data_IF_340424260791
#
_entry.id   IF_340424260791
#
_cell.length_a   1.000
_cell.length_b   1.000
_cell.length_c   1.000
_cell.angle_alpha   90.00
_cell.angle_beta   90.00
_cell.angle_gamma   90.00
#
_symmetry.space_group_name_H-M   'P 1'
#
loop_
_entity.id
_entity.type
_entity.pdbx_description
1 polymer ?
#
# COMPACT_ATOMS: atom_id res chain seq x y z
N UNK A 1 -9.11 -0.77 -4.51
CA UNK A 1 -8.78 -2.54 -5.33
C UNK A 1 -9.03 -3.58 -4.04
N UNK A 2 -9.67 -4.71 -4.65
CA UNK A 2 -10.79 -5.98 -3.87
C UNK A 2 -9.40 -7.19 -4.41
N UNK A 3 -9.60 -8.50 -3.74
CA UNK A 3 -9.12 -9.38 -4.08
C UNK A 3 -9.08 -10.38 -5.03
N UNK A 4 -8.41 -11.08 -5.70
CA UNK A 4 -6.77 -11.52 -5.21
C UNK A 4 -5.98 -10.35 -4.59
N UNK A 5 -6.35 -8.90 -4.55
CA UNK A 5 -4.99 -7.88 -3.93
C UNK A 5 -5.51 -7.94 -2.68
N UNK A 6 -4.35 -7.40 -1.90
CA UNK A 6 -4.61 -6.85 -0.47
C UNK A 6 -5.32 -5.61 -0.63
N UNK A 7 -4.85 -4.73 -1.49
CA UNK A 7 -4.38 -3.29 -1.41
C UNK A 7 -5.60 -2.26 -0.65
N UNK A 8 -6.84 -3.07 -1.26
CA UNK A 8 -8.00 -1.71 -0.80
C UNK A 8 -8.44 -1.94 0.66
N UNK A 9 -9.02 -3.26 1.02
CA UNK A 9 -9.14 -3.86 2.23
C UNK A 9 -8.16 -3.22 2.84
N UNK A 10 -6.94 -3.67 3.17
CA UNK A 10 -5.59 -3.02 4.20
C UNK A 10 -6.28 -1.19 3.87
N UNK A 11 -6.09 -0.54 2.71
CA UNK A 11 -6.22 0.87 2.79
C UNK A 11 -7.24 0.99 3.56
N UNK A 12 -9.15 0.05 3.24
CA UNK A 12 -10.11 1.02 3.84
C UNK A 12 -10.06 0.31 5.60
N UNK A 13 -8.97 -1.01 6.28
CA UNK A 13 -8.85 -1.03 7.41
C UNK A 13 -7.69 -0.47 8.17
N UNK A 14 -6.98 0.39 7.31
CA UNK A 14 -5.90 1.64 7.79
C UNK A 14 -6.71 2.59 7.81
N UNK A 15 -7.65 3.44 6.65
CA UNK A 15 -8.32 4.38 7.28
C UNK A 15 -9.67 4.42 8.07
N UNK A 16 -9.97 3.47 8.57
CA UNK A 16 -11.15 3.18 9.72
C UNK A 16 -10.24 3.21 10.98
N UNK A 17 -9.21 2.57 10.96
CA UNK A 17 -8.52 3.19 12.30
C UNK A 17 -7.66 4.44 12.46
N UNK A 18 -6.94 4.93 11.35
CA UNK A 18 -6.56 6.27 11.28
C UNK A 18 -7.60 7.51 12.07
N UNK A 19 -9.10 7.19 11.24
CA UNK A 19 -10.19 8.26 11.68
C UNK A 19 -10.15 8.23 13.37
N UNK A 20 -9.86 7.00 14.37
CA UNK A 20 -10.06 6.98 15.61
C UNK A 20 -8.53 7.77 16.30
N UNK A 21 -7.66 8.37 15.29
CA UNK A 21 -6.26 9.07 16.16
C UNK A 21 -6.20 10.10 15.45
N UNK A 22 -5.63 11.31 16.48
CA UNK A 22 -5.57 12.52 16.35
C UNK A 22 -4.37 12.44 15.94
N UNK A 23 -3.85 13.01 15.04
CA UNK A 23 -2.56 12.85 14.03
C UNK A 23 -2.57 14.58 14.03
N UNK A 24 -0.59 14.74 14.27
CA UNK A 24 -0.88 16.26 14.38
C UNK A 24 -0.26 16.81 12.66
N UNK A 25 -1.26 16.98 12.38
CA UNK A 25 -1.92 17.70 10.81
C UNK A 25 -0.60 19.08 10.55
N UNK A 26 -0.29 19.27 11.22
CA UNK A 26 1.30 20.06 11.08
C UNK A 26 2.05 19.65 10.62
N UNK A 27 2.78 18.68 10.49
CA UNK A 27 3.56 17.63 10.54
C UNK A 27 3.50 16.28 9.92
N UNK A 28 3.31 15.36 8.30
CA UNK A 28 3.52 14.02 8.03
C UNK A 28 4.40 13.50 8.72
N UNK A 29 5.80 14.12 9.26
CA UNK A 29 6.68 13.16 9.18
C UNK A 29 6.96 13.72 10.97
N UNK A 30 5.88 14.22 11.71
CA UNK A 30 5.89 13.73 13.67
C UNK A 30 6.22 12.53 13.54
N UNK A 31 7.38 12.15 14.59
CA UNK A 31 7.53 10.63 15.31
C UNK A 31 6.29 10.23 15.78
N UNK A 32 5.27 10.45 16.56
CA UNK A 32 4.65 10.17 16.70
C UNK A 32 3.43 9.86 15.71
N UNK A 33 3.06 10.48 14.45
CA UNK A 33 2.67 9.98 13.12
C UNK A 33 2.84 9.03 12.69
N UNK A 34 4.36 8.92 12.41
CA UNK A 34 4.94 7.88 12.47
C UNK A 34 5.07 6.25 12.74
N UNK A 35 4.70 6.67 14.50
CA UNK A 35 4.55 5.70 15.34
C UNK A 35 3.15 4.65 14.95
N UNK A 36 2.22 6.16 15.22
CA UNK A 36 -0.06 5.23 14.53
C UNK A 36 0.53 4.53 13.49
N UNK A 37 0.98 5.65 12.46
CA UNK A 37 0.56 4.90 11.28
C UNK A 37 1.49 3.57 11.02
N UNK A 38 2.49 3.19 11.22
CA UNK A 38 3.51 2.57 11.51
C UNK A 38 2.75 1.18 12.01
N UNK A 39 2.16 1.53 13.57
CA UNK A 39 1.41 0.41 14.01
C UNK A 39 0.36 -0.14 13.24
N UNK A 40 -0.77 0.67 12.78
CA UNK A 40 -1.47 0.32 12.06
C UNK A 40 -1.34 -0.56 10.83
N UNK A 41 0.20 -0.04 10.13
CA UNK A 41 0.41 -0.78 8.83
C UNK A 41 0.65 -2.00 9.64
N UNK A 42 1.73 -2.66 10.75
CA UNK A 42 1.75 -3.70 11.10
C UNK A 42 0.83 -4.65 11.16
N UNK A 43 -0.52 -3.84 12.01
CA UNK A 43 -1.63 -4.66 12.26
C UNK A 43 -2.43 -5.32 10.87
N UNK A 44 -2.44 -4.34 9.85
CA UNK A 44 -2.86 -4.69 8.69
C UNK A 44 -2.33 -5.91 7.82
N UNK A 45 -0.64 -5.64 7.83
CA UNK A 45 -0.16 -6.70 6.99
C UNK A 45 0.11 -8.03 8.11
N UNK A 46 -0.04 -7.90 9.12
CA UNK A 46 -1.06 -9.18 9.75
C UNK A 46 -1.79 -9.44 10.09
N UNK A 47 -2.57 -8.82 9.59
CA UNK A 47 -3.85 -9.50 9.38
C UNK A 47 -3.95 -10.07 7.42
N UNK A 48 -3.39 -9.40 6.91
CA UNK A 48 -3.14 -9.70 5.37
C UNK A 48 -2.49 -10.88 5.18
N UNK A 49 -1.80 -11.62 5.69
CA UNK A 49 -0.63 -12.97 6.28
C UNK A 49 -1.59 -14.11 6.65
N UNK A 50 -2.39 -13.72 7.63
CA UNK A 50 -3.45 -14.19 8.08
C UNK A 50 -4.68 -14.80 7.05
N UNK A 51 -5.01 -13.98 6.34
CA UNK A 51 -6.27 -13.73 5.87
C UNK A 51 -6.71 -13.52 4.61
N UNK A 52 -5.37 -12.99 3.57
CA UNK A 52 -5.51 -12.62 2.42
C UNK A 52 -5.51 -13.64 1.13
N UNK A 53 -6.06 -13.82 0.14
CA UNK A 53 -5.53 -14.96 -0.73
C UNK A 53 -6.83 -14.65 -2.27
N UNK A 54 -6.70 -15.57 -2.98
CA UNK A 54 -7.71 -15.30 -3.86
C UNK A 54 -9.03 -16.06 -3.18
N UNK A 55 -9.89 -14.94 -3.68
CA UNK A 55 -11.25 -15.26 -3.16
C UNK A 55 -12.35 -16.35 -3.94
N UNK A 56 -11.84 -16.62 -4.98
CA UNK A 56 -12.59 -17.92 -5.87
C UNK A 56 -11.78 -19.48 -5.03
N UNK A 57 -11.06 -19.38 -3.99
CA UNK A 57 -10.64 -20.51 -2.93
C UNK A 57 -10.33 -20.34 -1.65
N UNK A 58 -10.41 -19.00 -1.28
CA UNK A 58 -10.43 -18.47 0.36
C UNK A 58 -11.10 -17.36 0.92
N UNK A 59 -11.54 -17.85 1.95
CA UNK A 59 -12.45 -17.04 2.55
C UNK A 59 -11.75 -15.78 3.47
N UNK A 60 -11.61 -14.35 3.08
CA UNK A 60 -11.39 -13.25 3.43
C UNK A 60 -12.18 -12.47 4.14
N UNK A 61 -12.05 -12.36 5.04
CA UNK A 61 -12.78 -11.44 6.10
C UNK A 61 -13.04 -9.72 5.81
N UNK A 62 -14.19 -9.65 5.10
CA UNK A 62 -14.92 -8.23 4.67
C UNK A 62 -15.03 -7.58 6.22
N UNK A 63 -15.50 -8.35 6.95
CA UNK A 63 -16.48 -7.42 8.30
C UNK A 63 -14.97 -7.18 8.89
N UNK A 64 -13.93 -7.94 9.09
CA UNK A 64 -12.49 -7.75 9.42
C UNK A 64 -11.75 -6.57 9.14
N UNK A 65 -12.21 -6.36 7.59
CA UNK A 65 -11.60 -5.20 7.32
C UNK A 65 -11.96 -3.88 7.11
N UNK A 66 -13.17 -3.99 6.87
CA UNK A 66 -14.38 -2.87 6.74
C UNK A 66 -15.31 -2.61 7.59
N UNK A 67 -14.93 -3.14 8.50
CA UNK A 67 -15.84 -2.78 9.82
C UNK A 67 -15.57 -1.45 10.80
N UNK A 68 -15.86 -0.36 10.96
CA UNK A 68 -15.30 0.65 11.83
C UNK A 68 -15.20 0.07 13.30
N UNK A 69 -16.60 -0.54 13.98
CA UNK A 69 -16.15 -1.47 14.97
C UNK A 69 -14.95 -2.16 15.34
N UNK A 70 -14.80 -3.14 14.01
CA UNK A 70 -13.45 -3.64 13.85
C UNK A 70 -11.63 -2.84 14.48
N UNK A 71 -12.38 -1.98 13.37
CA UNK A 71 -11.31 -0.79 12.96
C UNK A 71 -10.93 -0.40 14.61
N UNK A 72 -11.71 0.18 15.37
CA UNK A 72 -11.64 0.62 16.50
C UNK A 72 -10.86 -0.13 17.57
N UNK A 73 -11.57 -1.75 17.46
CA UNK A 73 -11.25 -2.49 18.37
C UNK A 73 -9.93 -2.91 18.38
N UNK A 74 -9.21 -2.56 17.14
CA UNK A 74 -7.71 -3.16 16.04
C UNK A 74 -6.70 -1.41 16.94
N UNK A 75 -7.83 -0.17 16.52
CA UNK A 75 -6.54 0.94 17.40
C UNK A 75 -6.56 1.14 18.48
N UNK A 76 -7.60 0.64 19.14
CA UNK A 76 -7.20 0.16 20.52
C UNK A 76 -6.30 -0.39 21.39
N UNK A 77 -5.78 -1.41 20.63
CA UNK A 77 -4.43 -2.19 20.71
C UNK A 77 -3.26 -1.52 19.92
N UNK A 78 -3.57 -0.46 19.26
CA UNK A 78 -2.31 0.34 19.30
C UNK A 78 -1.08 0.59 20.38
N UNK A 79 -0.21 0.62 20.43
CA UNK A 79 0.80 1.08 21.21
C UNK A 79 1.47 2.38 21.04
N UNK A 80 0.89 3.69 21.64
CA UNK A 80 1.28 4.93 21.36
C UNK A 80 2.50 5.13 22.19
N UNK A 81 3.44 4.50 22.30
CA UNK A 81 4.78 4.69 23.53
C UNK A 81 5.77 4.08 22.63
N UNK A 82 6.07 3.28 22.14
CA UNK A 82 7.07 2.27 21.21
C UNK A 82 6.46 2.05 20.30
N UNK A 83 7.46 1.48 18.89
CA UNK A 83 6.79 0.40 18.33
C UNK A 83 6.21 -0.87 18.59
N UNK A 84 5.61 -1.82 18.36
CA UNK A 84 5.14 -3.23 18.50
C UNK A 84 5.98 -4.08 17.74
N UNK A 85 6.14 -4.90 18.79
CA UNK A 85 7.33 -6.52 17.83
C UNK A 85 6.01 -7.52 17.45
N UNK A 86 6.48 -7.85 16.51
CA UNK A 86 6.02 -8.85 15.48
C UNK A 86 4.91 -10.05 16.95
N UNK A 87 5.81 -9.81 17.16
CA UNK A 87 5.51 -11.25 18.78
C UNK A 87 3.95 -10.26 19.66
N UNK A 88 3.94 -9.43 19.20
CA UNK A 88 2.72 -8.60 20.67
C UNK A 88 1.51 -8.78 19.99
N UNK A 89 1.08 -9.27 18.20
CA UNK A 89 0.09 -8.93 17.81
C UNK A 89 0.27 -11.00 16.71
N UNK A 90 -0.64 -11.65 17.05
CA UNK A 90 -1.45 -12.60 16.80
C UNK A 90 -2.45 -12.31 15.51
N UNK A 91 -2.61 -11.95 14.55
CA UNK A 91 -3.69 -11.94 13.64
C UNK A 91 -4.28 -13.47 13.86
N UNK A 92 -4.13 -14.55 13.73
CA UNK A 92 -4.97 -15.37 13.81
C UNK A 92 -6.56 -16.15 14.51
N UNK A 93 -6.56 -14.97 15.03
CA UNK A 93 -8.08 -14.79 16.00
C UNK A 93 -9.99 -14.26 15.38
N UNK A 94 -10.15 -13.82 13.90
CA UNK A 94 -10.91 -13.05 13.31
C UNK A 94 -10.46 -13.75 11.65
N UNK A 95 -12.23 -14.17 11.41
CA UNK A 95 -12.48 -14.93 10.22
C UNK A 95 -13.50 -13.94 9.43
N UNK A 96 -14.22 -14.86 8.21
CA UNK A 96 -14.96 -14.38 7.19
C UNK A 96 -14.54 -14.37 5.91
N UNK A 97 -15.49 -13.80 4.72
CA UNK A 97 -15.65 -14.00 3.35
C UNK A 97 -15.50 -12.49 2.46
N UNK A 98 -14.53 -12.45 1.17
CA UNK A 98 -14.26 -12.12 -0.62
C UNK A 98 -14.63 -11.08 -1.50
N UNK A 99 -13.92 -10.70 -2.08
CA UNK A 99 -14.05 -10.00 -3.50
C UNK A 99 -13.93 -8.67 -3.63
N UNK A 100 -13.32 -7.70 -4.89
CA UNK A 100 -12.88 -8.12 -6.13
C UNK A 100 -12.00 -6.25 -6.51
N UNK A 101 -11.13 -6.60 -8.36
CA UNK A 101 -9.88 -5.45 -8.07
C UNK A 101 -10.39 -4.16 -8.65
N UNK A 102 -9.28 -3.36 -9.39
CA UNK A 102 -9.28 -1.97 -9.54
C UNK A 102 -8.50 -1.32 -10.75
N UNK A 103 -8.15 -0.08 -11.39
CA UNK A 103 -7.37 0.67 -11.70
C UNK A 103 -7.30 2.52 -12.02
N UNK A 104 -6.96 3.37 -12.93
CA UNK A 104 -6.80 4.63 -12.24
C UNK A 104 -7.38 4.93 -14.22
N UNK A 105 -8.21 6.07 -14.44
CA UNK A 105 -7.91 7.00 -15.90
C UNK A 105 -9.33 7.87 -15.88
N UNK A 106 -9.09 9.02 -15.89
CA UNK A 106 -10.00 10.30 -16.01
C UNK A 106 -10.13 10.62 -17.51
N UNK A 107 -11.24 11.23 -17.89
CA UNK A 107 -11.41 12.14 -19.57
C UNK A 107 -12.10 13.58 -18.89
N UNK A 108 -12.43 14.42 -20.07
CA UNK A 108 -12.74 15.63 -19.82
C UNK A 108 -14.32 15.76 -19.70
N UNK A 109 -15.12 14.76 -19.71
CA UNK A 109 -16.06 14.67 -19.27
C UNK A 109 -17.00 14.03 -18.06
N UNK A 110 -15.70 13.78 -17.45
CA UNK A 110 -15.67 13.08 -16.08
C UNK A 110 -15.88 11.24 -16.09
N UNK A 111 -15.48 11.12 -17.24
CA UNK A 111 -15.80 9.85 -16.93
C UNK A 111 -14.44 9.40 -16.13
N UNK A 112 -14.37 8.61 -15.04
CA UNK A 112 -13.40 7.99 -14.47
C UNK A 112 -13.29 6.33 -14.22
N UNK A 113 -12.43 5.67 -14.59
CA UNK A 113 -12.08 3.92 -14.85
C UNK A 113 -11.47 3.43 -13.92
N UNK A 114 -11.42 2.20 -13.78
CA UNK A 114 -10.75 1.53 -13.03
C UNK A 114 -10.64 -0.18 -12.80
N UNK A 115 -9.57 -0.55 -13.69
CA UNK A 115 -9.30 -2.16 -13.66
C UNK A 115 -7.87 -2.27 -13.93
N UNK A 116 -7.04 -3.09 -13.29
CA UNK A 116 -5.80 -2.85 -13.69
C UNK A 116 -5.39 -4.40 -13.43
N UNK A 117 -3.14 -4.21 -14.07
CA UNK A 117 -2.84 -5.59 -14.63
C UNK A 117 -1.20 -5.36 -13.83
N UNK A 118 -0.33 -6.29 -13.46
CA UNK A 118 0.95 -6.55 -13.08
C UNK A 118 1.53 -7.42 -13.69
N UNK A 119 3.17 -8.00 -13.50
CA UNK A 119 3.77 -9.16 -13.93
C UNK A 119 4.39 -9.40 -12.82
N UNK A 120 3.98 -9.16 -11.54
CA UNK A 120 5.15 -9.39 -10.51
C UNK A 120 5.96 -8.74 -10.06
N UNK A 121 7.90 -9.12 -10.87
CA UNK A 121 8.72 -8.58 -10.24
C UNK A 121 8.76 -7.46 -11.64
N UNK A 122 9.95 -7.10 -11.23
CA UNK A 122 10.56 -6.34 -12.66
C UNK A 122 11.13 -7.48 -13.95
N UNK A 123 10.85 -7.18 -15.13
CA UNK A 123 10.59 -8.37 -16.18
C UNK A 123 9.75 -9.40 -15.70
N UNK A 124 8.82 -9.53 -15.17
CA UNK A 124 8.47 -10.93 -14.62
C UNK A 124 9.50 -12.12 -14.43
N UNK A 125 9.12 -13.18 -15.00
CA UNK A 125 10.13 -14.45 -14.99
C UNK A 125 11.65 -13.88 -15.42
N UNK A 126 11.61 -13.06 -16.70
CA UNK A 126 12.77 -12.66 -17.42
C UNK A 126 12.14 -13.56 -18.55
N UNK A 127 11.65 -14.07 -19.38
CA UNK A 127 11.24 -15.10 -20.07
C UNK A 127 10.03 -14.48 -21.09
N UNK A 128 10.93 -14.55 -22.10
CA UNK A 128 9.86 -13.46 -23.37
C UNK A 128 9.57 -14.92 -24.18
N UNK A 129 8.39 -14.91 -25.04
CA UNK A 129 7.87 -16.24 -25.49
C UNK A 129 7.96 -15.37 -27.35
N UNK A 130 8.81 -16.30 -27.68
CA UNK A 130 9.93 -16.02 -28.57
C UNK A 130 9.31 -15.39 -29.96
N UNK A 131 9.76 -14.61 -30.62
CA UNK A 131 9.57 -13.54 -31.86
C UNK A 131 8.42 -12.97 -31.29
N UNK A 132 7.86 -12.80 -30.33
CA UNK A 132 6.38 -11.96 -29.89
C UNK A 132 7.14 -10.67 -29.16
N UNK A 133 8.18 -10.65 -28.47
CA UNK A 133 8.48 -9.59 -27.26
C UNK A 133 7.51 -9.43 -25.91
N UNK A 134 6.69 -10.84 -26.09
CA UNK A 134 5.86 -10.61 -24.84
C UNK A 134 6.85 -11.44 -23.28
N UNK A 135 6.98 -10.33 -22.33
CA UNK A 135 7.01 -11.20 -21.36
C UNK A 135 6.39 -11.71 -20.57
N UNK A 136 6.57 -13.03 -19.97
CA UNK A 136 6.21 -13.31 -19.11
C UNK A 136 6.00 -13.16 -17.40
N UNK A 137 5.03 -13.07 -16.78
CA UNK A 137 4.82 -12.68 -14.97
C UNK A 137 5.61 -13.73 -14.28
N UNK A 138 6.23 -13.53 -13.26
CA UNK A 138 6.41 -14.94 -12.26
C UNK A 138 5.28 -14.47 -10.90
N UNK A 139 4.27 -14.39 -11.27
CA UNK A 139 2.89 -14.02 -10.44
C UNK A 139 2.83 -15.01 -9.38
N UNK A 140 3.44 -16.24 -9.89
CA UNK A 140 3.50 -17.86 -9.12
C UNK A 140 4.49 -17.39 -7.85
N UNK A 141 5.11 -17.09 -7.31
CA UNK A 141 5.95 -16.41 -6.72
C UNK A 141 5.05 -15.57 -5.33
N UNK A 142 3.94 -14.95 -6.15
CA UNK A 142 3.05 -14.31 -4.63
C UNK A 142 2.33 -15.93 -3.98
N UNK A 143 2.76 -16.75 -4.46
CA UNK A 143 1.93 -17.65 -3.61
C UNK A 143 3.10 -18.21 -2.67
N UNK A 144 2.28 -19.09 -1.41
CA UNK A 144 3.42 -19.72 -0.28
C UNK A 144 3.73 -21.12 -0.86
N UNK A 145 4.94 -21.10 -0.72
CA UNK A 145 5.33 -21.98 -1.50
C UNK A 145 5.78 -23.58 -0.35
N UNK A 146 5.51 -22.70 0.71
CA UNK A 146 5.11 -23.73 2.32
C UNK A 146 4.66 -22.57 3.40
N UNK A 147 3.93 -23.61 4.23
CA UNK A 147 3.36 -22.40 5.28
C UNK A 147 4.30 -22.22 6.43
N UNK A 148 4.57 -21.08 6.59
CA UNK A 148 5.23 -19.94 7.48
C UNK A 148 6.47 -19.61 6.22
N UNK A 149 7.12 -20.09 5.51
CA UNK A 149 8.18 -19.43 4.31
C UNK A 149 7.83 -18.10 3.78
N UNK A 150 9.05 -17.37 3.90
CA UNK A 150 8.69 -15.70 3.20
C UNK A 150 8.60 -15.98 1.89
N UNK A 151 7.88 -15.49 1.04
CA UNK A 151 8.25 -14.93 -0.80
C UNK A 151 9.18 -14.29 -1.00
N UNK A 152 9.68 -13.70 -1.95
CA UNK A 152 10.72 -13.03 -2.65
C UNK A 152 10.08 -11.50 -1.68
N UNK A 153 9.07 -10.88 -1.79
CA UNK A 153 8.96 -9.72 -0.47
C UNK A 153 9.11 -10.10 0.66
N UNK A 154 9.59 -11.36 1.34
CA UNK A 154 9.40 -11.20 2.75
C UNK A 154 7.97 -11.86 3.31
N UNK A 155 7.33 -11.64 2.59
CA UNK A 155 5.89 -12.00 3.32
C UNK A 155 5.62 -13.35 3.34
N UNK A 156 5.09 -13.68 4.89
CA UNK A 156 5.29 -15.21 5.48
C UNK A 156 3.71 -15.72 4.61
N UNK A 157 4.20 -16.86 3.95
CA UNK A 157 2.97 -17.64 3.30
C UNK A 157 1.62 -18.68 4.74
N UNK A 158 0.60 -18.26 3.75
CA UNK A 158 -0.34 -18.80 5.07
C UNK A 158 -1.42 -20.16 4.02
N UNK A 159 -2.34 -21.10 4.62
CA UNK A 159 -3.00 -21.71 3.78
C UNK A 159 -3.87 -20.90 2.71
N UNK A 160 -4.64 -19.57 3.30
CA UNK A 160 -4.97 -19.07 2.31
C UNK A 160 -4.68 -18.43 1.08
N UNK A 161 -3.14 -18.33 0.95
CA UNK A 161 -2.54 -18.10 -0.47
C UNK A 161 -1.31 -19.44 -0.28
N UNK A 162 -2.12 -21.01 -0.52
CA UNK A 162 -1.25 -21.97 -0.54
C UNK A 162 -1.14 -22.12 -2.37
N UNK A 163 -0.64 -22.62 -2.88
CA UNK A 163 -0.31 -22.51 -4.52
C UNK A 163 -1.49 -24.05 -4.80
N UNK A 164 -2.88 -23.42 -5.94
CA UNK A 164 -3.39 -24.36 -5.92
C UNK A 164 -3.91 -24.56 -8.06
N UNK A 165 -4.46 -25.72 -8.65
CA UNK A 165 -4.39 -25.65 -10.22
C UNK A 165 -5.76 -24.09 -10.16
N UNK A 166 -5.39 -23.34 -11.50
CA UNK A 166 -5.93 -22.26 -11.57
C UNK A 166 -6.20 -21.00 -10.52
N UNK A 167 -5.94 -21.25 -9.17
CA UNK A 167 -5.49 -19.99 -8.38
C UNK A 167 -5.60 -19.29 -8.68
N UNK A 168 -5.20 -17.78 -8.25
CA UNK A 168 -4.43 -16.56 -8.71
C UNK A 168 -3.76 -16.00 -7.18
N UNK A 169 -2.81 -15.71 -6.83
CA UNK A 169 -1.95 -15.34 -6.40
C UNK A 169 -1.92 -14.42 -5.54
N UNK A 170 -1.84 -13.87 -4.61
CA UNK A 170 -1.83 -12.63 -3.56
C UNK A 170 -1.13 -11.20 -3.55
N UNK A 171 -1.88 -10.54 -4.70
CA UNK A 171 -1.31 -9.09 -5.23
C UNK A 171 -1.09 -8.33 -3.94
N UNK A 172 -0.40 -7.26 -4.33
CA UNK A 172 -0.34 -6.21 -3.28
C UNK A 172 -0.88 -4.24 -4.09
N UNK A 173 -0.86 -4.81 -5.30
CA UNK A 173 -1.75 -3.39 -6.11
C UNK A 173 -2.50 -2.83 -5.56
N UNK A 174 -2.40 -1.76 -5.31
CA UNK A 174 -3.63 -0.42 -5.03
C UNK A 174 -3.41 0.89 -5.77
N UNK A 175 -4.18 1.00 -6.88
CA UNK A 175 -4.90 1.71 -7.70
C UNK A 175 -6.05 1.74 -6.57
N UNK A 176 -6.29 3.21 -6.66
CA UNK A 176 -7.48 4.45 -5.52
C UNK A 176 -7.91 5.03 -6.45
N UNK A 177 -9.15 5.17 -6.31
CA UNK A 177 -9.86 6.80 -6.88
C UNK A 177 -10.28 7.34 -5.35
N UNK A 178 -9.87 8.23 -4.85
CA UNK A 178 -10.35 9.35 -3.69
C UNK A 178 -11.95 10.04 -4.81
N UNK A 179 -12.74 9.77 -3.70
CA UNK A 179 -13.76 11.13 -3.97
C UNK A 179 -14.50 12.23 -2.71
N UNK A 180 -14.43 13.02 -3.28
CA UNK A 180 -15.39 14.01 -2.45
C UNK A 180 -16.48 14.83 -2.84
N UNK A 181 -17.44 14.55 -1.87
CA UNK A 181 -18.84 15.10 -2.63
C UNK A 181 -19.37 14.58 -4.33
N UNK A 182 -19.34 13.69 -4.05
CA UNK A 182 -19.53 12.52 -5.45
C UNK A 182 -18.65 13.11 -6.59
N UNK A 183 -17.76 14.15 -6.31
CA UNK A 183 -16.56 14.11 -7.17
C UNK A 183 -15.65 13.86 -7.45
N UNK A 184 -14.38 13.31 -8.35
CA UNK A 184 -12.74 12.40 -7.57
C UNK A 184 -12.28 13.53 -7.38
N UNK A 185 -10.94 13.31 -6.16
CA UNK A 185 -10.30 14.59 -5.77
C UNK A 185 -8.77 13.85 -5.81
N UNK A 186 -8.38 12.83 -5.94
CA UNK A 186 -7.82 11.52 -6.02
C UNK A 186 -7.37 10.59 -7.08
N UNK A 187 -6.47 10.29 -8.30
CA UNK A 187 -6.62 9.63 -8.49
C UNK A 187 -5.03 9.28 -8.61
N UNK A 188 -4.80 8.02 -7.93
CA UNK A 188 -3.17 7.47 -7.76
C UNK A 188 -2.82 6.10 -7.72
N UNK A 189 -1.87 5.41 -7.69
CA UNK A 189 -1.34 3.87 -7.41
C UNK A 189 0.01 3.94 -7.41
N UNK A 190 0.36 2.95 -7.18
CA UNK A 190 2.00 2.49 -7.37
C UNK A 190 2.37 1.16 -7.60
N UNK A 191 4.02 1.13 -8.25
CA UNK A 191 4.51 -0.17 -8.80
C UNK A 191 5.58 0.08 -6.89
N UNK A 192 6.61 -1.24 -7.10
CA UNK A 192 7.01 -2.18 -5.28
C UNK A 192 6.99 -2.70 -5.22
N UNK A 193 5.83 -3.99 -5.48
CA UNK A 193 5.24 -5.26 -4.43
C UNK A 193 4.80 -4.82 -3.40
N UNK A 194 5.10 -5.07 -1.97
CA UNK A 194 4.44 -5.05 -0.88
C UNK A 194 4.08 -3.33 -0.79
N UNK A 195 5.08 -2.81 -0.74
CA UNK A 195 5.14 -0.90 -0.49
C UNK A 195 4.44 -0.72 -1.38
N UNK A 196 3.59 -1.08 -2.23
CA UNK A 196 2.59 -0.17 -2.89
C UNK A 196 1.27 -0.13 -1.81
N UNK A 197 0.80 -0.86 -1.24
CA UNK A 197 -0.07 -0.09 0.07
C UNK A 197 0.20 1.22 0.68
N UNK A 198 1.40 0.92 1.35
CA UNK A 198 1.79 1.92 2.75
C UNK A 198 1.63 3.41 1.24
N UNK A 199 2.44 3.05 -0.17
CA UNK A 199 2.87 4.50 -1.04
C UNK A 199 1.47 5.15 -1.25
N UNK A 200 0.56 4.54 -1.17
CA UNK A 200 -0.37 5.00 -1.69
C UNK A 200 -1.92 5.68 -0.54
N UNK A 201 -1.54 4.84 0.67
CA UNK A 201 -1.82 5.39 1.95
C UNK A 201 -1.45 6.75 2.04
N UNK A 202 0.28 6.94 1.85
CA UNK A 202 0.78 8.17 2.46
C UNK A 202 0.56 9.65 1.04
N UNK A 203 0.39 8.57 -0.40
CA UNK A 203 -0.03 9.98 -1.07
C UNK A 203 -1.55 10.71 -0.70
N UNK A 204 -2.26 9.62 -0.16
CA UNK A 204 -3.39 10.04 0.25
C UNK A 204 -3.66 10.85 1.36
N UNK A 205 -2.98 10.39 2.21
CA UNK A 205 -2.92 11.50 3.22
C UNK A 205 -1.85 12.82 3.81
N UNK A 206 -1.00 12.53 2.80
CA UNK A 206 -0.19 13.87 2.54
C UNK A 206 -0.86 14.79 1.66
N UNK A 207 -1.82 14.44 0.87
CA UNK A 207 -2.58 15.52 -0.32
C UNK A 207 -4.31 15.57 0.74
N UNK A 208 -4.96 14.45 1.06
CA UNK A 208 -6.32 14.94 2.00
C UNK A 208 -6.19 15.26 3.55
N UNK A 209 -5.13 14.57 4.19
CA UNK A 209 -4.99 14.83 5.28
C UNK A 209 -4.44 15.96 6.04
N UNK A 210 -2.92 15.90 5.59
CA UNK A 210 -2.13 17.12 5.61
C UNK A 210 -2.12 18.23 4.73
N UNK A 211 -2.97 18.55 4.09
CA UNK A 211 -3.58 19.34 2.91
C UNK A 211 -1.95 20.08 2.46
N UNK A 212 -0.83 18.99 1.89
CA UNK A 212 -0.06 19.02 0.60
C UNK A 212 -0.02 19.50 -0.36
N UNK A 213 0.06 20.00 -1.28
CA UNK A 213 0.19 20.21 -2.62
C UNK A 213 0.39 18.91 -3.41
N UNK A 214 -0.14 18.68 -4.74
CA UNK A 214 -0.68 17.25 -5.32
C UNK A 214 1.45 16.73 -5.31
N UNK A 215 2.23 18.20 -6.25
CA UNK A 215 3.89 17.29 -6.10
C UNK A 215 4.41 16.79 -4.77
N UNK A 216 4.11 18.11 -3.62
CA UNK A 216 4.75 17.34 -2.08
C UNK A 216 4.10 16.55 -1.99
N UNK A 217 3.02 15.54 -2.05
CA UNK A 217 2.30 14.71 -1.35
C UNK A 217 2.91 13.66 -2.10
N UNK A 218 3.64 13.45 -2.98
CA UNK A 218 4.35 12.67 -4.07
C UNK A 218 5.80 12.37 -3.65
N UNK A 219 6.22 13.60 -3.85
CA UNK A 219 7.94 13.67 -3.64
C UNK A 219 8.38 13.17 -2.05
N UNK A 220 7.21 13.88 -0.93
CA UNK A 220 7.55 14.04 0.60
C UNK A 220 8.09 12.31 1.03
N UNK A 221 9.22 12.08 1.52
CA UNK A 221 10.05 10.77 1.73
C UNK A 221 9.14 9.77 2.25
N UNK A 222 8.66 8.60 2.00
CA UNK A 222 7.87 7.57 2.64
C UNK A 222 8.26 6.54 3.09
N UNK A 223 7.86 6.06 4.22
CA UNK A 223 7.97 4.91 5.07
C UNK A 223 7.41 3.55 4.64
N UNK A 224 7.86 2.33 5.16
CA UNK A 224 6.87 1.04 5.47
C UNK A 224 7.05 0.06 6.21
N UNK A 225 5.81 -0.58 6.98
CA UNK A 225 6.62 -1.42 8.01
C UNK A 225 5.21 -2.34 7.44
N UNK A 226 5.86 -3.85 7.13
CA UNK A 226 4.68 -4.92 6.74
C UNK A 226 4.95 -6.07 7.64
N UNK A 227 4.60 -5.72 9.42
CA UNK A 227 5.13 -6.47 10.26
C UNK A 227 6.14 -7.53 10.42
N UNK A 228 6.09 -8.19 9.23
CA UNK A 228 7.73 -9.15 8.71
C UNK A 228 8.44 -8.58 7.81
N UNK A 229 8.99 -8.24 7.91
CA UNK A 229 10.22 -8.09 8.87
C UNK A 229 10.37 -6.97 9.92
N UNK A 230 10.44 -7.03 11.12
CA UNK A 230 10.90 -6.39 11.80
C UNK A 230 11.42 -4.91 12.12
N UNK A 231 11.07 -4.12 10.82
CA UNK A 231 11.90 -2.90 10.72
C UNK A 231 11.01 -2.08 9.93
N UNK A 232 11.43 -0.76 10.10
CA UNK A 232 10.44 0.70 9.46
C UNK A 232 11.70 0.36 8.31
N UNK A 233 11.56 0.30 7.09
CA UNK A 233 12.14 0.73 5.54
C UNK A 233 11.58 2.65 5.64
N UNK A 234 12.45 3.42 5.26
CA UNK A 234 12.49 4.38 5.31
C UNK A 234 13.20 5.44 4.05
N UNK A 235 12.80 6.12 3.68
CA UNK A 235 13.26 6.54 2.54
C UNK A 235 14.42 7.95 3.21
N UNK A 236 14.86 9.43 2.53
CA UNK A 236 15.69 9.93 3.02
C UNK A 236 15.32 10.94 3.81
N UNK A 237 15.17 10.21 5.22
CA UNK A 237 14.75 11.19 6.48
C UNK A 237 16.27 12.09 6.98
N UNK A 238 16.19 13.27 8.06
CA UNK A 238 17.20 13.46 9.09
C UNK A 238 17.48 12.84 9.75
N UNK A 239 18.69 12.88 10.31
CA UNK A 239 19.42 12.79 11.36
C UNK A 239 18.22 13.00 12.94
N UNK A 240 18.01 13.70 12.69
CA UNK A 240 17.12 14.13 14.01
C UNK A 240 15.68 12.83 14.25
N UNK A 241 15.12 12.81 13.05
CA UNK A 241 13.98 12.33 12.98
C UNK A 241 14.48 10.65 13.09
N UNK A 242 15.71 10.12 12.72
CA UNK A 242 16.17 8.82 12.83
C UNK A 242 16.19 9.21 14.14
N UNK A 243 16.99 9.38 14.67
CA UNK A 243 17.40 9.26 16.33
C UNK A 243 16.18 9.85 17.30
N UNK A 244 14.84 10.35 16.71
CA UNK A 244 13.41 10.35 17.27
C UNK A 244 12.82 9.10 17.50
N UNK A 245 12.86 8.13 16.12
CA UNK A 245 12.02 6.95 15.70
C UNK A 245 13.36 6.17 16.41
N UNK A 246 14.54 5.95 16.33
CA UNK A 246 15.34 4.71 17.84
C UNK A 246 14.91 4.96 19.01
N UNK A 247 14.61 5.96 19.29
CA UNK A 247 14.02 6.19 20.79
C UNK A 247 12.71 5.98 20.96
N UNK A 248 11.65 5.44 20.46
CA UNK A 248 10.62 5.62 19.93
C UNK A 248 10.87 3.69 20.00
N UNK A 249 11.54 3.08 19.54
CA UNK A 249 12.07 1.55 19.40
C UNK A 249 11.91 1.26 18.16
N UNK A 250 11.82 1.68 17.00
CA UNK A 250 11.82 1.60 15.68
C UNK A 250 13.23 0.56 15.47
N UNK A 251 13.29 -0.43 14.90
CA UNK A 251 14.26 -0.85 14.01
C UNK A 251 14.37 -0.20 12.22
N UNK A 252 15.36 0.94 12.38
CA UNK A 252 15.48 1.33 10.54
C UNK A 252 16.01 0.83 10.08
N UNK A 253 15.99 0.69 8.50
CA UNK A 253 16.21 0.50 7.31
C UNK A 253 15.78 1.40 5.91
N UNK A 254 17.13 1.72 6.07
CA UNK A 254 17.27 3.04 4.93
C UNK A 254 16.73 2.18 3.65
N UNK A 255 16.08 2.88 2.70
CA UNK A 255 15.46 2.35 1.22
C UNK A 255 15.84 3.97 0.19
N UNK A 256 16.97 3.93 -0.19
CA UNK A 256 17.47 5.42 -0.64
C UNK A 256 16.16 5.54 -1.80
N UNK A 257 15.54 6.69 -2.06
CA UNK A 257 14.66 7.13 -3.26
C UNK A 257 15.10 7.20 -4.83
N UNK A 258 15.32 5.28 -5.34
CA UNK A 258 15.78 5.24 -6.38
C UNK A 258 14.89 3.96 -7.04
N UNK A 259 15.04 3.53 -8.43
CA UNK A 259 13.67 3.05 -9.21
C UNK A 259 13.71 1.27 -8.31
N UNK A 260 15.13 0.92 -8.01
CA UNK A 260 14.96 -0.12 -7.88
C UNK A 260 14.86 -0.55 -5.79
N UNK A 261 14.95 0.89 -5.38
CA UNK A 261 15.00 0.97 -4.05
C UNK A 261 14.41 1.89 -3.11
N UNK A 262 13.47 2.59 -3.46
CA UNK A 262 12.32 3.11 -3.05
C UNK A 262 11.19 2.51 -2.49
N UNK A 263 10.68 3.41 -1.55
CA UNK A 263 9.14 2.78 -0.55
C UNK A 263 8.43 2.84 -2.41
N UNK A 264 8.11 2.30 -3.04
CA UNK A 264 7.31 2.22 -4.02
C UNK A 264 7.55 3.51 -4.87
N UNK A 265 7.07 3.23 -6.51
CA UNK A 265 7.02 4.30 -7.18
C UNK A 265 5.53 5.06 -7.44
N UNK A 266 5.25 6.05 -7.85
CA UNK A 266 3.49 6.73 -7.71
C UNK A 266 3.58 6.94 -9.04
N UNK A 267 2.24 6.98 -9.31
CA UNK A 267 1.56 7.87 -10.91
C UNK A 267 0.33 8.41 -10.40
N UNK A 268 0.11 9.98 -10.06
CA UNK A 268 -0.99 10.35 -9.79
C UNK A 268 -1.58 11.64 -10.37
N UNK A 269 -2.83 11.78 -10.26
CA UNK A 269 -3.40 13.32 -10.52
C UNK A 269 -4.33 13.95 -9.46
N UNK A 270 -4.55 14.86 -9.16
CA UNK A 270 -5.03 15.55 -8.26
C UNK A 270 -6.01 16.28 -9.00
N UNK A 271 -6.97 16.55 -8.33
CA UNK A 271 -8.22 17.88 -9.02
C UNK A 271 -8.11 18.62 -8.38
N UNK A 272 -7.98 20.05 -8.61
CA UNK A 272 -8.10 21.65 -7.31
C UNK A 272 -8.53 22.62 -8.76
N UNK A 273 -9.80 23.16 -8.25
CA UNK A 273 -10.77 24.16 -8.74
C UNK A 273 -10.83 24.06 -9.89
N UNK A 274 -11.20 22.50 -10.51
CA UNK A 274 -11.39 22.11 -12.05
C UNK A 274 -10.39 21.84 -12.86
N UNK A 275 -8.95 22.37 -12.44
CA UNK A 275 -7.72 21.61 -12.91
C UNK A 275 -7.34 20.37 -12.50
N UNK A 276 -6.59 19.70 -13.48
CA UNK A 276 -6.16 18.35 -13.74
C UNK A 276 -4.49 18.31 -13.00
N UNK A 277 -3.88 18.46 -11.60
CA UNK A 277 -2.98 18.25 -11.79
C UNK A 277 -1.99 16.76 -11.99
N UNK A 278 -1.58 16.69 -12.63
CA UNK A 278 -0.68 15.12 -12.95
C UNK A 278 0.76 15.11 -12.37
N UNK A 279 1.39 14.34 -11.75
CA UNK A 279 2.33 14.15 -11.09
C UNK A 279 2.86 13.04 -11.21
N UNK A 280 4.06 12.87 -11.47
CA UNK A 280 4.76 11.82 -11.58
C UNK A 280 6.40 11.24 -10.89
N UNK A 281 6.55 10.17 -10.44
CA UNK A 281 7.11 10.19 -8.91
C UNK A 281 8.54 9.76 -9.57
N UNK A 282 9.76 10.97 -8.69
CA UNK A 282 11.00 11.29 -9.30
C UNK A 282 11.80 10.07 -9.28
N UNK A 283 11.33 9.17 -7.93
CA UNK A 283 12.16 7.62 -8.39
C UNK A 283 12.31 6.60 -8.95
N UNK A 284 11.46 7.30 -10.44
CA UNK A 284 12.02 6.47 -11.42
C UNK A 284 12.34 7.30 -12.55
N UNK A 285 13.73 7.02 -13.06
CA UNK A 285 14.43 7.07 -14.11
C UNK A 285 13.60 7.97 -15.18
N UNK A 286 12.37 7.17 -15.83
CA UNK A 286 11.76 7.40 -16.97
C UNK A 286 10.15 8.36 -16.53
N UNK A 287 10.05 8.87 -15.39
CA UNK A 287 8.76 9.26 -15.37
C UNK A 287 8.57 10.76 -15.99
N UNK A 288 7.15 10.54 -16.53
CA UNK A 288 6.77 11.65 -16.75
C UNK A 288 4.84 11.86 -16.79
N UNK A 289 5.04 13.28 -16.60
CA UNK A 289 3.00 13.70 -16.53
C UNK A 289 3.15 14.74 -17.97
N UNK A 290 1.90 14.51 -18.99
CA UNK A 290 1.80 15.12 -19.90
C UNK A 290 0.19 15.79 -19.55
N UNK A 291 0.26 17.12 -19.61
CA UNK A 291 -1.24 17.67 -20.06
C UNK A 291 -1.52 17.70 -21.19
N UNK A 292 -2.81 17.56 -21.35
CA UNK A 292 -3.34 17.42 -22.83
C UNK A 292 -4.38 18.65 -22.79
N UNK A 293 -4.36 20.07 -23.63
CA UNK A 293 -5.02 20.97 -23.76
C UNK A 293 -6.03 21.20 -24.88
N UNK A 294 -7.49 21.13 -25.32
CA UNK A 294 -7.76 21.26 -26.57
C UNK A 294 -8.23 22.85 -27.19
N UNK A 295 -6.96 23.47 -27.36
CA UNK A 295 -7.03 24.40 -28.07
C UNK A 295 -7.15 24.61 -29.87
#
# INVERSE_FOLDING_TARGET
MGPPSSGGLLLALMFNMLEEEDLNKANPHDPNNILITSEIMQKAYALRTAYMGDPDFYDIPYSLFLSKDNARLLSAQLNREKSSQKADFDPYKYKFKENTTHYSVIDSEGNAVSTTTTLNTAFGSGVIIEGTGVLMNNEMDDFAAAPNQPNYFELLGSQANQIEPNKRPLSSMTPTIVFKDDKPLIITGAQGGSRIITAVLQVILNYYEYQLSAQESVYLPRYHHQWSPEYLMHEDFDENLIAELESLGFSLFLRTPTYDYSNGITSSIMIEEDVLIGVSDFRSDDFLAIGVTNE
#
